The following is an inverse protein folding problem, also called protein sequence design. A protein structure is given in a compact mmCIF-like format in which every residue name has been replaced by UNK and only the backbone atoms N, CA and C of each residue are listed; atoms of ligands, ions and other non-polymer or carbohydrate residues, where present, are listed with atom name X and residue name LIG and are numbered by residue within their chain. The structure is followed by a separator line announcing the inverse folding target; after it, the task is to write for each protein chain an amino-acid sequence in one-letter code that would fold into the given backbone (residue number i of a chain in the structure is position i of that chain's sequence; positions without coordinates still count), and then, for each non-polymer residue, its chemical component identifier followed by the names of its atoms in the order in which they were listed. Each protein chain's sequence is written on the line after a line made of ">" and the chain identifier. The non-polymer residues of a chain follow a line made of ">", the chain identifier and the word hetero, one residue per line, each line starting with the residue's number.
data_IF_662751470344
#
_entry.id   IF_662751470344
#
_cell.length_a   1.000
_cell.length_b   1.000
_cell.length_c   1.000
_cell.angle_alpha   90.00
_cell.angle_beta   90.00
_cell.angle_gamma   90.00
#
_symmetry.space_group_name_H-M   'P 1'
#
loop_
_entity.id
_entity.type
_entity.pdbx_description
1 polymer ?
#
# COMPACT_ATOMS: atom_id res chain seq x y z
N UNK A 1 -6.58 14.44 12.14
CA UNK A 1 -6.09 15.12 10.89
C UNK A 1 -6.94 14.89 9.30
N UNK A 2 -6.84 15.18 8.42
CA UNK A 2 -7.83 14.67 7.27
C UNK A 2 -6.62 13.93 6.15
N UNK A 3 -7.40 12.96 5.74
CA UNK A 3 -6.54 12.31 5.11
C UNK A 3 -6.63 12.95 3.35
N UNK A 4 -5.48 12.73 2.91
CA UNK A 4 -5.33 13.56 0.97
C UNK A 4 -5.51 12.04 0.34
N UNK A 5 -6.26 12.53 -0.52
CA UNK A 5 -6.05 11.28 -1.78
C UNK A 5 -4.97 11.39 -2.34
N UNK A 6 -4.03 10.24 -2.84
CA UNK A 6 -2.69 10.19 -3.92
C UNK A 6 -3.59 9.34 -4.59
N UNK A 7 -3.63 9.59 -5.85
CA UNK A 7 -3.32 9.10 -7.17
C UNK A 7 -2.00 8.72 -7.70
N UNK A 8 -1.96 7.27 -8.26
CA UNK A 8 -1.00 6.86 -9.04
C UNK A 8 -1.10 5.86 -9.97
N UNK A 9 0.24 5.55 -10.64
CA UNK A 9 -0.30 4.51 -11.58
C UNK A 9 0.54 3.49 -11.35
N UNK A 10 0.70 1.82 -11.13
CA UNK A 10 0.77 1.07 -10.95
C UNK A 10 0.74 0.11 -11.93
N UNK A 11 1.63 -0.74 -12.03
CA UNK A 11 2.04 -2.20 -13.38
C UNK A 11 0.63 -3.16 -12.82
N UNK A 12 0.53 -4.02 -13.66
CA UNK A 12 -1.04 -4.62 -13.51
C UNK A 12 -0.28 -5.51 -12.63
N UNK A 13 0.84 -6.31 -12.65
CA UNK A 13 1.56 -7.45 -12.20
C UNK A 13 1.94 -7.14 -11.10
N UNK A 14 2.24 -5.69 -10.25
CA UNK A 14 2.54 -5.67 -8.99
C UNK A 14 1.03 -5.53 -8.06
N UNK A 15 0.15 -4.99 -8.72
CA UNK A 15 -1.36 -4.81 -8.22
C UNK A 15 -2.02 -6.02 -8.08
N UNK A 16 -1.63 -7.12 -8.72
CA UNK A 16 -2.39 -8.21 -8.63
C UNK A 16 -1.60 -8.81 -6.91
N UNK A 17 -0.24 -8.83 -7.44
CA UNK A 17 0.72 -9.27 -6.19
C UNK A 17 0.19 -8.58 -4.87
N UNK A 18 0.24 -7.35 -4.72
CA UNK A 18 0.09 -6.83 -3.74
C UNK A 18 -1.78 -7.35 -2.94
N UNK A 19 -2.50 -7.12 -4.28
CA UNK A 19 -3.73 -7.69 -3.84
C UNK A 19 -3.80 -9.12 -2.80
N UNK A 20 -3.03 -9.74 -3.38
CA UNK A 20 -2.98 -11.33 -3.11
C UNK A 20 -2.23 -10.98 -1.79
N UNK A 21 -1.07 -10.40 -1.60
CA UNK A 21 -0.52 -9.82 -0.27
C UNK A 21 -1.85 -9.87 0.67
N UNK A 22 -2.34 -8.51 0.25
CA UNK A 22 -3.23 -8.28 1.26
C UNK A 22 -4.01 -9.59 2.00
N UNK A 23 -5.06 -10.17 0.83
CA UNK A 23 -5.80 -11.51 1.27
C UNK A 23 -5.04 -12.11 1.95
N UNK A 24 -3.75 -12.18 2.14
CA UNK A 24 -3.46 -13.24 2.61
C UNK A 24 -2.74 -12.82 4.01
N UNK A 25 -2.80 -11.11 4.64
CA UNK A 25 -2.61 -10.47 5.49
C UNK A 25 -3.89 -10.32 6.27
N UNK A 26 -5.23 -10.22 5.61
CA UNK A 26 -6.45 -9.95 6.16
C UNK A 26 -6.45 -8.53 6.09
N UNK A 27 -5.83 -7.87 5.02
CA UNK A 27 -6.11 -6.38 5.26
C UNK A 27 -6.57 -5.89 4.12
N UNK A 28 -6.98 -4.78 3.90
CA UNK A 28 -7.59 -4.07 2.94
C UNK A 28 -6.21 -3.77 1.76
N UNK A 29 -6.39 -3.72 1.04
CA UNK A 29 -5.17 -3.13 -0.27
C UNK A 29 -4.85 -1.35 0.05
N UNK A 30 -5.65 -1.03 0.67
CA UNK A 30 -5.11 0.75 0.92
C UNK A 30 -4.34 0.53 2.70
N UNK A 31 -4.66 -0.28 3.09
CA UNK A 31 -4.14 -0.65 4.78
C UNK A 31 -3.20 -0.78 4.59
N UNK A 32 -2.93 -1.73 3.20
CA UNK A 32 -1.87 -2.34 3.23
C UNK A 32 -0.67 -1.36 2.29
N UNK A 33 -1.27 -0.77 1.37
CA UNK A 33 0.07 0.01 0.72
C UNK A 33 -0.03 1.48 1.82
N UNK A 34 -0.86 1.88 2.52
CA UNK A 34 -0.53 2.80 3.75
C UNK A 34 0.79 2.22 4.45
N UNK A 35 1.20 0.62 5.39
CA UNK A 35 1.51 0.17 6.30
C UNK A 35 3.19 0.35 5.22
N UNK A 36 3.39 -0.01 3.99
CA UNK A 36 4.13 -0.41 3.18
C UNK A 36 4.86 1.59 3.16
N UNK A 37 4.28 1.99 2.73
CA UNK A 37 4.46 3.65 2.23
C UNK A 37 5.31 4.30 3.95
N UNK A 38 4.78 4.24 5.03
CA UNK A 38 5.04 4.53 5.85
C UNK A 38 6.07 3.74 6.54
N UNK A 39 6.55 2.59 6.31
CA UNK A 39 7.22 1.85 7.11
C UNK A 39 8.80 2.35 5.93
N UNK A 40 8.50 2.66 4.61
CA UNK A 40 9.62 2.93 3.97
C UNK A 40 10.28 4.28 4.07
N UNK A 41 9.18 5.36 4.62
CA UNK A 41 9.52 7.00 4.97
C UNK A 41 10.13 6.60 6.52
N UNK A 42 9.99 5.94 7.38
CA UNK A 42 10.62 6.00 8.86
C UNK A 42 12.04 5.13 8.26
N UNK A 43 12.32 4.45 7.89
CA UNK A 43 13.49 3.69 7.75
C UNK A 43 14.67 4.81 6.51
N UNK A 44 13.90 5.89 5.87
CA UNK A 44 14.82 6.45 5.28
C UNK A 44 14.99 8.16 5.32
N UNK A 45 14.47 8.59 7.18
CA UNK A 45 14.14 9.65 7.97
C UNK A 45 15.60 9.81 8.46
#
# INVERSE_FOLDING_TARGET
>A
MPKETLTFSIEKELKIELKVLAVRQEKSLTHLLNEIIQDYVNENK
#
